data_IF_917443499779
#
_entry.id   IF_917443499779
#
_cell.length_a   1.000
_cell.length_b   1.000
_cell.length_c   1.000
_cell.angle_alpha   90.00
_cell.angle_beta   90.00
_cell.angle_gamma   90.00
#
_symmetry.space_group_name_H-M   'P 1'
#
loop_
_entity.id
_entity.type
_entity.pdbx_description
1 polymer ?
#
# COMPACT_ATOMS: atom_id res chain seq x y z
N UNK A 1 6.33 -15.34 -32.39
CA UNK A 1 7.10 -14.24 -31.59
C UNK A 1 5.16 -14.14 -30.62
N UNK A 2 4.50 -15.08 -30.15
CA UNK A 2 3.61 -14.83 -29.44
C UNK A 2 3.84 -15.15 -27.94
N UNK A 3 3.91 -13.54 -27.15
CA UNK A 3 4.42 -13.82 -26.08
C UNK A 3 3.46 -14.47 -24.58
N UNK A 4 4.05 -15.57 -24.80
CA UNK A 4 2.81 -16.53 -23.62
C UNK A 4 3.17 -15.66 -22.03
N UNK A 5 2.64 -14.66 -22.03
CA UNK A 5 2.73 -13.93 -20.62
C UNK A 5 1.13 -15.00 -19.92
N UNK A 6 0.26 -15.23 -20.02
CA UNK A 6 -0.50 -16.06 -19.86
C UNK A 6 0.00 -17.38 -18.12
N UNK A 7 0.97 -17.57 -18.55
CA UNK A 7 1.76 -19.05 -17.90
C UNK A 7 2.32 -18.33 -16.22
N UNK A 8 2.56 -17.19 -16.53
CA UNK A 8 3.22 -16.16 -15.16
C UNK A 8 2.09 -15.98 -13.85
N UNK A 9 0.89 -15.85 -14.35
CA UNK A 9 0.04 -15.42 -13.22
C UNK A 9 -0.89 -16.52 -12.50
N UNK A 10 0.49 -17.12 -11.61
CA UNK A 10 -0.08 -18.33 -11.19
C UNK A 10 -0.42 -17.29 -9.63
N UNK A 11 -1.69 -16.45 -9.77
CA UNK A 11 -2.17 -16.01 -8.59
C UNK A 11 -2.23 -16.52 -7.61
N UNK A 12 -1.21 -17.24 -6.60
CA UNK A 12 -1.08 -17.71 -5.52
C UNK A 12 -1.69 -16.85 -4.50
N UNK A 13 -2.72 -17.42 -3.76
CA UNK A 13 -3.75 -17.21 -2.54
C UNK A 13 -3.21 -16.26 -2.09
N UNK A 14 -3.06 -14.90 -1.97
CA UNK A 14 -2.71 -13.83 -1.22
C UNK A 14 -3.28 -14.09 0.14
N UNK A 15 -2.44 -14.02 1.43
CA UNK A 15 -3.32 -14.11 2.61
C UNK A 15 -4.48 -12.59 2.46
N UNK A 16 -5.59 -12.52 3.55
CA UNK A 16 -6.60 -11.57 3.20
C UNK A 16 -5.81 -10.58 3.64
N UNK A 17 -4.96 -10.25 4.56
CA UNK A 17 -3.98 -9.25 5.51
C UNK A 17 -2.98 -8.76 4.39
N UNK A 18 -2.65 -9.19 3.37
CA UNK A 18 -1.31 -8.74 2.58
C UNK A 18 -1.02 -7.36 2.48
N UNK A 19 -2.16 -7.08 2.33
CA UNK A 19 -2.09 -5.62 2.19
C UNK A 19 -1.19 -4.63 3.20
N UNK A 20 -1.74 -5.29 4.82
CA UNK A 20 -1.14 -4.84 5.64
C UNK A 20 0.79 -4.80 6.06
N UNK A 21 0.86 -5.92 5.30
CA UNK A 21 2.22 -6.47 5.12
C UNK A 21 3.14 -5.14 3.99
N UNK A 22 2.18 -4.82 3.03
CA UNK A 22 3.21 -3.72 2.24
C UNK A 22 2.98 -2.49 2.65
N UNK A 23 2.04 -1.89 3.26
CA UNK A 23 2.08 -0.91 4.17
C UNK A 23 2.82 -0.61 5.41
N UNK A 24 3.51 -1.54 5.76
CA UNK A 24 4.84 -1.77 6.73
C UNK A 24 5.95 -1.31 6.58
N UNK A 25 6.27 -0.96 5.17
CA UNK A 25 7.60 -0.30 4.66
C UNK A 25 7.47 0.35 4.46
N UNK A 26 6.66 1.85 3.90
CA UNK A 26 6.21 3.04 3.97
C UNK A 26 6.02 3.79 5.52
N UNK A 27 5.71 2.97 6.35
CA UNK A 27 5.37 3.52 7.95
C UNK A 27 6.85 3.20 8.38
N UNK A 28 7.59 2.09 8.55
CA UNK A 28 8.93 1.80 9.40
C UNK A 28 9.56 2.95 8.51
N UNK A 29 9.78 3.28 7.06
CA UNK A 29 10.62 4.24 6.47
C UNK A 29 10.31 5.53 6.87
N UNK A 30 9.13 5.95 7.22
CA UNK A 30 8.42 7.35 7.69
C UNK A 30 9.40 7.46 9.08
N UNK A 31 9.37 6.57 10.19
CA UNK A 31 8.83 6.38 11.17
C UNK A 31 11.05 6.65 11.55
N UNK A 32 11.68 5.81 10.46
CA UNK A 32 13.04 5.90 10.38
C UNK A 32 13.76 7.01 9.78
N UNK A 33 12.95 7.34 9.21
CA UNK A 33 13.08 9.03 8.31
C UNK A 33 13.10 10.38 9.50
N UNK A 34 12.44 10.49 10.56
CA UNK A 34 11.97 11.16 11.37
C UNK A 34 13.08 11.04 12.68
N UNK A 35 13.72 10.26 12.80
CA UNK A 35 14.31 9.70 13.89
C UNK A 35 16.08 10.31 13.79
N UNK A 36 15.98 9.76 12.59
CA UNK A 36 17.35 9.82 12.09
C UNK A 36 17.65 11.59 11.16
N UNK A 37 16.56 12.16 10.66
CA UNK A 37 16.38 13.31 10.43
C UNK A 37 17.36 14.51 11.03
N UNK A 38 16.72 14.30 12.30
CA UNK A 38 17.30 15.54 13.21
C UNK A 38 19.00 15.13 13.47
N UNK A 39 19.28 13.67 13.77
CA UNK A 39 20.54 13.54 13.73
C UNK A 39 22.05 13.58 12.56
N UNK A 40 21.16 13.51 11.70
CA UNK A 40 21.78 13.85 10.43
C UNK A 40 21.81 15.86 9.69
N UNK A 41 20.69 16.28 10.35
CA UNK A 41 20.26 17.23 9.82
C UNK A 41 19.78 17.24 8.69
N UNK A 42 19.36 16.22 8.02
CA UNK A 42 18.86 16.41 6.66
C UNK A 42 17.96 15.38 6.16
N UNK A 43 16.76 16.13 6.04
CA UNK A 43 15.73 14.91 4.94
C UNK A 43 15.60 14.92 3.96
N UNK A 44 15.30 13.15 4.01
CA UNK A 44 15.22 12.83 2.49
C UNK A 44 13.99 14.03 1.37
N UNK A 45 13.23 14.35 1.63
CA UNK A 45 11.49 15.07 1.35
C UNK A 45 11.85 16.46 2.51
N UNK A 46 11.21 17.57 1.15
CA UNK A 46 11.05 18.78 1.59
C UNK A 46 9.69 18.71 2.43
N UNK A 47 8.40 17.57 2.18
CA UNK A 47 7.51 17.53 3.15
C UNK A 47 7.40 17.33 4.55
N UNK A 48 8.91 16.33 4.79
CA UNK A 48 8.81 15.57 6.17
C UNK A 48 9.98 16.80 6.87
N UNK A 49 10.47 18.07 6.39
CA UNK A 49 11.30 18.64 7.00
C UNK A 49 10.14 19.92 7.92
N UNK A 50 10.76 19.59 8.86
CA UNK A 50 9.43 20.50 10.17
C UNK A 50 10.14 21.98 9.81
N UNK A 51 11.56 22.19 9.63
CA UNK A 51 12.07 23.85 9.60
C UNK A 51 11.36 24.74 8.65
N UNK A 52 10.67 23.76 7.44
CA UNK A 52 10.33 24.47 6.37
C UNK A 52 8.93 24.85 6.97
N UNK A 53 7.87 24.08 7.33
CA UNK A 53 6.35 24.13 7.32
C UNK A 53 5.98 24.15 8.69
N UNK A 54 6.83 24.10 9.60
CA UNK A 54 6.21 23.45 11.16
C UNK A 54 6.07 22.13 11.06
N UNK A 55 6.24 21.41 12.47
CA UNK A 55 5.58 20.21 13.05
C UNK A 55 3.89 19.90 12.83
N UNK A 56 3.08 20.81 12.57
CA UNK A 56 1.87 20.88 12.73
C UNK A 56 1.72 20.68 11.28
N UNK A 57 2.31 21.38 10.11
CA UNK A 57 1.92 21.18 8.57
C UNK A 57 2.24 19.88 8.32
N UNK A 58 3.44 19.91 8.48
CA UNK A 58 4.34 18.08 8.04
C UNK A 58 3.53 17.37 9.10
N UNK A 59 2.94 17.07 10.05
CA UNK A 59 1.99 15.91 10.95
C UNK A 59 0.96 15.58 9.76
N UNK A 60 0.45 16.70 9.88
CA UNK A 60 -1.09 16.48 9.10
C UNK A 60 -0.86 16.35 8.06
N UNK A 61 0.46 16.65 6.54
CA UNK A 61 0.88 16.17 5.87
C UNK A 61 1.36 14.78 5.28
N UNK A 62 1.77 14.45 6.61
CA UNK A 62 2.43 12.32 6.81
C UNK A 62 1.00 11.99 6.90
N UNK A 63 0.06 12.41 7.59
CA UNK A 63 -1.05 11.27 7.89
C UNK A 63 -2.39 11.59 7.13
N UNK A 64 -2.00 12.56 5.79
CA UNK A 64 -2.66 12.56 4.63
C UNK A 64 -2.04 11.30 3.75
N UNK A 65 -1.32 11.47 3.67
CA UNK A 65 -0.23 10.51 2.57
C UNK A 65 -0.68 9.36 3.01
N UNK A 66 -0.25 8.85 4.35
CA UNK A 66 -0.87 7.49 5.00
C UNK A 66 -1.68 6.92 4.60
N UNK A 67 -2.54 8.05 5.41
CA UNK A 67 -3.98 7.52 4.94
C UNK A 67 -4.43 7.45 3.59
N UNK A 68 -4.24 8.33 2.98
CA UNK A 68 -4.06 8.28 1.23
C UNK A 68 -3.38 6.52 0.75
N UNK A 69 -2.50 6.00 1.00
CA UNK A 69 -1.47 4.74 0.95
C UNK A 69 -2.79 3.51 1.51
N UNK A 70 -3.33 3.68 2.39
CA UNK A 70 -3.98 3.05 2.77
C UNK A 70 -5.37 2.72 2.31
N UNK A 71 -5.98 4.18 2.05
CA UNK A 71 -7.23 3.75 1.66
C UNK A 71 -7.38 3.21 -0.14
N UNK A 72 -6.13 3.57 -0.62
CA UNK A 72 -5.31 3.69 -1.77
C UNK A 72 -5.24 1.51 -2.26
N UNK A 73 -4.76 1.22 -1.15
CA UNK A 73 -4.39 -0.28 -0.83
C UNK A 73 -5.76 -1.28 -0.54
N UNK A 74 -6.48 -0.41 0.45
CA UNK A 74 -7.59 -0.81 0.68
C UNK A 74 -8.80 -1.38 -0.68
N UNK A 75 -8.90 0.05 -1.49
CA UNK A 75 -9.31 -0.01 -2.48
C UNK A 75 -8.71 -1.12 -3.36
N UNK A 76 -8.20 -1.50 -4.02
CA UNK A 76 -7.80 -2.12 -4.46
C UNK A 76 -8.04 -3.87 -4.00
N UNK A 77 -7.57 -4.11 -3.05
CA UNK A 77 -8.32 -5.32 -2.03
C UNK A 77 -9.83 -5.16 -2.58
N UNK A 78 -10.77 -3.95 -2.39
CA UNK A 78 -11.56 -4.45 -2.47
C UNK A 78 -12.37 -4.53 -4.09
N UNK A 79 -11.22 -4.32 -4.53
CA UNK A 79 -11.54 -4.36 -6.58
C UNK A 79 -11.56 -5.77 -6.28
N UNK A 80 -10.48 -6.19 -5.82
CA UNK A 80 -9.89 -7.69 -6.36
C UNK A 80 -11.07 -8.97 -5.92
N UNK A 81 -11.31 -8.02 -4.69
CA UNK A 81 -12.13 -8.90 -3.95
C UNK A 81 -13.39 -9.37 -4.64
N UNK A 82 -14.12 -8.31 -4.93
CA UNK A 82 -15.64 -7.91 -5.57
C UNK A 82 -15.35 -8.78 -6.99
N UNK A 83 -14.20 -9.02 -7.68
CA UNK A 83 -13.83 -9.44 -8.97
C UNK A 83 -14.18 -10.58 -8.81
N UNK A 84 -13.23 -11.42 -7.75
CA UNK A 84 -13.05 -12.82 -7.01
C UNK A 84 -14.83 -13.79 -6.65
N UNK A 85 -15.51 -12.92 -6.34
CA UNK A 85 -17.33 -13.29 -5.95
C UNK A 85 -17.97 -13.33 -7.11
N UNK A 86 -18.39 -12.65 -7.88
CA UNK A 86 -18.58 -12.72 -9.30
C UNK A 86 -18.49 -13.69 -10.03
N UNK A 87 -17.14 -14.23 -9.71
CA UNK A 87 -16.33 -15.44 -10.95
C UNK A 87 -16.91 -16.31 -10.19
N UNK A 88 -17.01 -16.68 -8.52
CA UNK A 88 -17.33 -17.70 -7.80
C UNK A 88 -18.72 -18.23 -7.93
N UNK A 89 -19.97 -16.95 -8.25
CA UNK A 89 -21.21 -17.61 -8.41
C UNK A 89 -21.82 -18.12 -9.68
N UNK A 90 -20.33 -17.83 -10.95
CA UNK A 90 -20.88 -18.14 -11.82
C UNK A 90 -20.36 -19.47 -12.44
N UNK A 91 -19.63 -19.66 -11.54
CA UNK A 91 -18.80 -21.51 -11.68
C UNK A 91 -19.90 -22.43 -11.40
N UNK A 92 -20.36 -23.72 -12.35
CA UNK A 92 -21.15 -24.47 -12.30
C UNK A 92 -20.89 -25.85 -11.61
N UNK A 93 -19.54 -25.62 -11.08
CA UNK A 93 -18.68 -26.65 -10.60
C UNK A 93 -19.19 -26.77 -8.75
N UNK A 94 -19.90 -26.16 -8.17
CA UNK A 94 -19.98 -25.56 -7.01
C UNK A 94 -21.43 -26.72 -6.39
N UNK A 95 -22.17 -26.82 -7.46
CA UNK A 95 -23.06 -27.57 -6.99
C UNK A 95 -23.25 -29.81 -7.07
N UNK A 96 -21.89 -29.90 -7.69
CA UNK A 96 -22.22 -31.45 -7.97
C UNK A 96 -20.77 -31.76 -6.66
#
# INVERSE_FOLDING_TARGET
MTANWRILVRSRRLPERSWLSWLAIPFVYEIYTLIRGPIVDWYPYPFIDPRRQGYLSMSITLVVVFVGMELMAFGVYWLVTRGRDAKRRTDPSAIT
#
